data_IF_955821126028
#
_entry.id   IF_955821126028
#
_cell.length_a   1.000
_cell.length_b   1.000
_cell.length_c   1.000
_cell.angle_alpha   90.00
_cell.angle_beta   90.00
_cell.angle_gamma   90.00
#
_symmetry.space_group_name_H-M   'P 1'
#
loop_
_entity.id
_entity.type
_entity.pdbx_description
1 polymer ?
#
# COMPACT_ATOMS: atom_id res chain seq x y z
N UNK A 1 -11.71 19.20 8.26
CA UNK A 1 -10.26 18.76 8.10
C UNK A 1 -9.11 19.02 9.39
N UNK A 2 -8.92 19.63 9.99
CA UNK A 2 -8.44 20.29 10.88
C UNK A 2 -7.39 19.39 11.88
N UNK A 3 -8.07 18.15 11.80
CA UNK A 3 -7.28 16.98 11.90
C UNK A 3 -6.70 16.02 11.05
N UNK A 4 -6.70 16.51 9.84
CA UNK A 4 -5.85 15.89 8.64
C UNK A 4 -4.61 14.91 8.59
N UNK A 5 -3.51 16.46 9.25
CA UNK A 5 -2.73 16.60 8.95
C UNK A 5 -2.24 15.62 10.71
N UNK A 6 -2.60 15.71 11.56
CA UNK A 6 -2.32 14.72 12.62
C UNK A 6 -2.39 13.36 12.70
N UNK A 7 -3.67 13.06 11.48
CA UNK A 7 -3.58 11.78 11.11
C UNK A 7 -2.60 11.22 9.95
N UNK A 8 -2.17 12.23 9.03
CA UNK A 8 -1.04 11.77 8.14
C UNK A 8 0.31 11.67 8.81
N UNK A 9 0.46 12.40 9.72
CA UNK A 9 1.66 12.71 10.44
C UNK A 9 1.66 10.77 11.54
N UNK A 10 0.74 10.48 11.75
CA UNK A 10 0.22 9.60 12.43
C UNK A 10 0.69 8.17 11.56
N UNK A 11 -0.09 8.18 10.72
CA UNK A 11 0.61 6.86 9.60
C UNK A 11 2.02 7.02 9.01
N UNK A 12 2.20 8.35 8.76
CA UNK A 12 3.74 8.51 8.43
C UNK A 12 4.99 7.40 9.78
N UNK A 13 4.56 7.55 10.96
CA UNK A 13 5.70 7.45 11.48
C UNK A 13 5.47 5.28 12.04
N UNK A 14 4.28 5.45 12.16
CA UNK A 14 3.62 3.71 11.87
C UNK A 14 3.98 2.99 10.45
N UNK A 15 3.66 3.30 9.64
CA UNK A 15 4.02 2.49 7.76
C UNK A 15 5.27 2.76 8.02
N UNK A 16 6.20 4.09 8.43
CA UNK A 16 8.00 3.98 8.41
C UNK A 16 8.85 2.72 9.23
N UNK A 17 7.76 2.42 10.44
CA UNK A 17 8.27 1.36 10.83
C UNK A 17 8.24 0.07 10.34
N UNK A 18 7.50 -0.24 9.33
CA UNK A 18 7.01 -1.47 8.62
C UNK A 18 7.83 -1.21 7.49
N UNK A 19 8.11 -0.17 6.85
CA UNK A 19 9.01 0.34 5.82
C UNK A 19 10.33 0.05 5.80
N UNK A 20 10.88 0.30 6.72
CA UNK A 20 12.18 0.45 7.32
C UNK A 20 12.35 -1.54 8.04
N UNK A 21 11.82 -2.17 8.84
CA UNK A 21 11.70 -3.39 8.90
C UNK A 21 11.51 -4.68 7.65
N UNK A 22 10.68 -4.14 6.48
CA UNK A 22 10.34 -4.50 5.78
C UNK A 22 12.37 -4.46 4.96
N UNK A 23 12.76 -3.88 5.16
CA UNK A 23 14.45 -3.65 4.24
C UNK A 23 15.18 -4.59 5.44
N UNK A 24 15.47 -4.02 6.59
CA UNK A 24 16.46 -4.40 7.33
C UNK A 24 16.83 -5.68 7.57
N UNK A 25 15.12 -6.50 7.99
CA UNK A 25 14.94 -8.01 8.65
C UNK A 25 15.67 -8.47 7.21
N UNK A 26 15.41 -8.40 5.64
CA UNK A 26 15.80 -9.46 4.68
C UNK A 26 17.16 -9.42 4.44
N UNK A 27 18.04 -7.79 4.94
CA UNK A 27 19.33 -7.82 4.78
C UNK A 27 20.23 -8.43 6.06
N UNK A 28 19.32 -8.46 6.96
CA UNK A 28 20.00 -9.24 7.57
C UNK A 28 19.89 -10.81 7.79
N UNK A 29 18.88 -11.40 7.40
CA UNK A 29 18.38 -12.64 6.70
C UNK A 29 19.84 -12.96 6.31
N UNK A 30 20.10 -12.22 4.66
CA UNK A 30 21.00 -12.38 3.65
C UNK A 30 22.56 -12.47 4.34
N UNK A 31 22.72 -11.43 5.47
CA UNK A 31 24.00 -11.33 6.15
C UNK A 31 23.97 -12.36 7.05
N UNK A 32 23.50 -12.79 7.93
CA UNK A 32 23.30 -14.47 8.72
C UNK A 32 23.08 -16.03 7.51
N UNK A 33 23.58 -15.95 6.06
CA UNK A 33 23.44 -16.71 5.29
C UNK A 33 22.43 -17.11 4.82
N UNK A 34 21.27 -16.82 5.43
CA UNK A 34 19.66 -17.66 4.77
C UNK A 34 19.38 -17.43 2.96
N UNK A 35 18.73 -18.24 2.90
CA UNK A 35 18.88 -18.38 1.00
C UNK A 35 17.58 -17.38 0.92
N UNK A 36 18.05 -16.74 -0.72
CA UNK A 36 17.03 -16.05 -1.30
C UNK A 36 15.63 -16.22 -1.17
N UNK A 37 15.69 -17.54 -0.97
CA UNK A 37 13.42 -18.51 -0.85
C UNK A 37 13.39 -18.22 0.34
N UNK A 38 14.31 -18.21 1.38
CA UNK A 38 14.06 -17.41 3.15
C UNK A 38 13.88 -15.95 3.09
N UNK A 39 14.41 -15.51 2.79
CA UNK A 39 14.41 -14.08 2.37
C UNK A 39 12.71 -13.47 1.65
N UNK A 40 12.52 -13.79 0.54
CA UNK A 40 11.24 -14.56 -0.34
C UNK A 40 10.11 -14.42 0.72
N UNK A 41 10.26 -15.77 1.52
CA UNK A 41 9.34 -15.86 2.58
C UNK A 41 9.16 -14.83 3.75
N UNK A 42 10.14 -14.41 4.34
CA UNK A 42 10.42 -13.40 5.31
C UNK A 42 9.12 -12.42 4.72
N UNK A 43 9.67 -11.08 3.55
CA UNK A 43 9.03 -10.21 3.00
C UNK A 43 7.46 -11.13 2.42
N UNK A 44 7.09 -11.75 2.20
CA UNK A 44 5.49 -12.23 1.83
C UNK A 44 4.46 -13.01 3.23
N UNK A 45 5.77 -12.37 4.85
CA UNK A 45 4.97 -12.86 6.14
C UNK A 45 4.36 -11.12 6.32
N UNK A 46 4.86 -9.86 5.98
CA UNK A 46 4.94 -9.21 5.93
C UNK A 46 3.42 -8.43 5.40
N UNK A 47 2.75 -9.08 4.05
CA UNK A 47 1.60 -8.92 3.47
C UNK A 47 1.10 -10.12 3.76
N UNK A 48 1.08 -11.50 4.22
CA UNK A 48 0.43 -12.15 4.27
C UNK A 48 -0.70 -12.19 5.44
N UNK A 49 -0.10 -11.58 6.99
CA UNK A 49 -0.66 -10.76 8.05
C UNK A 49 -1.87 -9.78 7.42
N UNK A 50 -1.84 -9.03 6.61
CA UNK A 50 -2.72 -8.03 5.73
C UNK A 50 -3.49 -9.03 5.00
N UNK A 51 -3.65 -9.70 4.67
CA UNK A 51 -4.82 -10.42 3.97
C UNK A 51 -5.63 -11.30 5.16
N UNK A 52 -5.01 -12.09 5.89
CA UNK A 52 -6.02 -12.62 7.44
C UNK A 52 -6.39 -11.74 7.92
N UNK A 53 -5.88 -10.34 8.37
CA UNK A 53 -6.23 -9.77 9.13
C UNK A 53 -7.21 -8.58 8.94
N UNK A 54 -6.89 -8.27 7.90
CA UNK A 54 -7.59 -7.05 6.85
C UNK A 54 -9.60 -7.02 7.41
N UNK A 55 -9.83 -8.56 7.32
CA UNK A 55 -11.71 -8.10 7.67
C UNK A 55 -11.67 -8.29 9.02
N UNK A 56 -11.22 -8.88 10.17
CA UNK A 56 -10.92 -8.76 11.40
C UNK A 56 -10.76 -7.44 12.14
N UNK A 57 -9.33 -6.86 11.32
CA UNK A 57 -9.67 -5.74 11.83
C UNK A 57 -10.46 -4.44 10.95
N UNK A 58 -11.26 -4.57 9.93
CA UNK A 58 -11.97 -3.77 9.57
C UNK A 58 -13.28 -3.79 10.25
N UNK A 59 -14.02 -4.84 11.29
CA UNK A 59 -15.05 -5.22 11.89
C UNK A 59 -14.55 -4.26 13.49
N UNK A 60 -13.62 -4.72 13.69
CA UNK A 60 -13.39 -4.42 15.03
C UNK A 60 -12.80 -2.18 14.84
N UNK A 61 -12.54 -1.97 13.99
CA UNK A 61 -13.03 -0.45 13.54
C UNK A 61 -13.78 0.14 13.41
N UNK A 62 -14.92 -0.82 12.75
CA UNK A 62 -16.27 -0.85 12.99
C UNK A 62 -16.66 -0.68 14.44
N UNK A 63 -16.64 -1.30 15.19
CA UNK A 63 -17.46 -0.80 16.73
C UNK A 63 -16.43 -0.06 17.20
N UNK A 64 -15.16 -0.15 17.19
CA UNK A 64 -14.72 0.17 18.77
C UNK A 64 -14.26 2.22 18.22
N UNK A 65 -14.22 2.02 16.81
CA UNK A 65 -13.91 3.37 15.82
C UNK A 65 -12.06 3.75 15.64
N UNK A 66 -11.65 4.53 16.43
CA UNK A 66 -10.12 5.21 15.31
C UNK A 66 -8.71 4.63 16.66
N UNK A 67 -9.47 4.64 17.60
CA UNK A 67 -7.98 4.72 18.32
C UNK A 67 -7.74 3.56 19.43
N UNK A 68 -8.50 2.93 19.79
CA UNK A 68 -8.59 1.09 19.84
C UNK A 68 -7.61 0.39 18.76
N UNK A 69 -8.07 0.37 18.02
CA UNK A 69 -7.30 -0.06 16.55
C UNK A 69 -6.10 0.43 16.21
N UNK A 70 -6.03 1.71 16.58
CA UNK A 70 -4.29 1.95 16.50
C UNK A 70 -3.60 2.01 17.62
N UNK A 71 -4.05 1.79 19.09
CA UNK A 71 -3.26 1.30 19.60
C UNK A 71 -3.06 0.38 19.76
N UNK A 72 -3.63 -0.70 19.43
CA UNK A 72 -3.53 -2.01 19.09
C UNK A 72 -2.47 -2.39 18.01
N UNK A 73 -1.90 -1.34 16.93
CA UNK A 73 -1.59 -1.28 15.72
C UNK A 73 0.01 -0.86 15.98
N UNK A 74 0.20 0.28 17.24
CA UNK A 74 0.90 0.85 18.12
C UNK A 74 2.20 -0.40 18.78
N UNK A 75 1.47 -1.06 19.30
CA UNK A 75 1.67 -2.22 20.30
C UNK A 75 2.52 -3.36 19.86
N UNK A 76 1.69 -3.48 18.40
CA UNK A 76 2.37 -4.75 17.69
C UNK A 76 3.65 -4.02 17.06
N UNK A 77 3.47 -3.09 16.51
CA UNK A 77 4.66 -2.66 15.86
C UNK A 77 5.75 -2.27 16.88
N UNK A 78 5.68 -2.10 18.14
CA UNK A 78 6.66 -1.44 18.98
C UNK A 78 7.67 -2.79 19.46
N UNK A 79 6.30 -3.70 20.00
CA UNK A 79 6.30 -5.11 20.10
C UNK A 79 7.36 -6.28 19.33
N UNK A 80 6.91 -6.00 17.77
CA UNK A 80 7.20 -6.84 16.93
C UNK A 80 8.65 -6.69 16.33
N UNK A 81 8.40 -4.89 16.02
CA UNK A 81 10.42 -4.79 16.04
C UNK A 81 11.08 -4.75 17.35
N UNK A 82 11.20 -4.55 18.55
CA UNK A 82 11.78 -4.57 19.83
C UNK A 82 11.97 -6.12 20.00
N UNK A 83 11.01 -6.67 19.67
CA UNK A 83 11.45 -8.27 19.81
C UNK A 83 13.03 -9.05 18.83
N UNK A 84 12.66 -8.16 17.72
CA UNK A 84 14.28 -8.19 16.59
C UNK A 84 15.60 -7.73 17.07
N UNK A 85 15.13 -6.36 18.03
CA UNK A 85 16.45 -5.94 18.64
C UNK A 85 16.86 -6.72 19.66
N UNK A 86 16.51 -7.40 20.62
CA UNK A 86 16.61 -8.62 21.62
C UNK A 86 17.17 -10.03 21.18
N UNK A 87 16.74 -10.34 20.22
CA UNK A 87 16.94 -11.32 19.76
C UNK A 87 16.78 -11.53 18.18
N UNK A 88 17.85 -10.98 17.19
CA UNK A 88 17.66 -11.16 16.18
C UNK A 88 18.01 -12.34 15.38
N UNK A 89 17.22 -13.05 15.25
CA UNK A 89 17.17 -15.24 15.02
C UNK A 89 15.79 -14.85 13.67
N UNK A 90 16.24 -15.74 13.01
CA UNK A 90 15.43 -16.09 11.94
C UNK A 90 13.80 -16.33 12.34
N UNK A 91 13.26 -17.13 13.04
CA UNK A 91 12.01 -17.11 14.02
C UNK A 91 11.44 -16.29 14.16
N UNK A 92 12.18 -14.92 15.17
CA UNK A 92 11.66 -13.43 15.78
C UNK A 92 11.78 -12.89 14.50
N UNK A 93 12.22 -12.65 13.70
CA UNK A 93 12.26 -11.78 11.92
C UNK A 93 11.17 -12.38 11.54
N UNK A 94 10.61 -13.57 11.25
CA UNK A 94 9.89 -14.16 10.90
C UNK A 94 7.92 -13.30 11.47
N UNK A 95 8.35 -13.49 13.07
CA UNK A 95 7.54 -13.22 14.01
C UNK A 95 7.25 -11.54 13.99
N UNK A 96 8.83 -10.91 13.61
CA UNK A 96 8.57 -9.07 13.67
C UNK A 96 7.62 -9.03 12.45
N UNK A 97 7.97 -9.58 11.05
CA UNK A 97 7.34 -9.58 9.66
C UNK A 97 5.58 -9.67 10.09
N UNK A 98 5.41 -10.41 10.55
CA UNK A 98 3.59 -10.44 10.79
C UNK A 98 3.62 -9.77 11.70
N UNK A 99 4.28 -9.38 13.10
CA UNK A 99 3.42 -8.08 13.79
C UNK A 99 3.37 -6.97 13.01
N UNK A 100 4.62 -6.74 12.50
CA UNK A 100 4.55 -5.23 11.81
C UNK A 100 4.12 -5.05 10.80
N UNK A 101 3.97 -6.26 10.01
CA UNK A 101 2.70 -5.80 8.54
C UNK A 101 1.00 -6.18 8.74
N UNK A 102 0.80 -6.96 9.97
CA UNK A 102 -0.48 -7.08 10.26
C UNK A 102 -0.94 -5.60 11.49
N UNK A 103 -0.24 -5.04 12.00
CA UNK A 103 -0.79 -3.85 12.59
C UNK A 103 -0.74 -2.39 11.49
N UNK A 104 0.61 -2.66 10.68
CA UNK A 104 0.33 -1.54 9.30
C UNK A 104 -1.30 -1.90 8.81
N UNK A 105 -1.53 -2.52 8.13
CA UNK A 105 -2.81 -3.22 7.33
C UNK A 105 -3.91 -2.83 8.63
N UNK A 106 -4.20 -3.08 9.68
CA UNK A 106 -5.28 -2.63 11.06
C UNK A 106 -5.42 -1.20 11.33
N UNK A 107 -4.24 -0.28 11.25
CA UNK A 107 -4.05 0.69 11.42
C UNK A 107 -4.49 1.98 10.31
N UNK A 108 -4.21 1.43 8.75
CA UNK A 108 -4.38 1.97 7.47
C UNK A 108 -6.42 2.03 8.07
N UNK A 109 -6.64 0.94 7.95
CA UNK A 109 -8.22 0.39 7.65
C UNK A 109 -8.88 2.00 8.67
N UNK A 110 -8.25 1.58 10.11
CA UNK A 110 -8.80 2.48 11.06
C UNK A 110 -8.50 4.09 10.48
N UNK A 111 -7.90 4.29 9.78
CA UNK A 111 -7.31 5.98 9.50
C UNK A 111 -8.16 6.02 8.41
N UNK A 112 -8.51 5.16 7.26
CA UNK A 112 -8.81 5.30 5.95
C UNK A 112 -10.45 5.41 6.56
N UNK A 113 -11.20 4.51 6.94
CA UNK A 113 -12.56 4.55 7.48
C UNK A 113 -12.50 5.96 8.35
N UNK A 114 -11.57 6.24 9.18
CA UNK A 114 -12.04 7.97 10.42
C UNK A 114 -11.77 8.61 9.05
N UNK A 115 -11.07 8.75 8.25
CA UNK A 115 -11.05 9.97 7.11
C UNK A 115 -11.99 10.14 6.16
N UNK A 116 -12.59 8.64 6.06
CA UNK A 116 -13.93 8.82 4.95
C UNK A 116 -15.19 9.76 6.06
N UNK A 117 -14.70 9.31 6.71
CA UNK A 117 -16.04 9.99 7.74
C UNK A 117 -16.05 11.41 7.95
N UNK A 118 -14.78 11.90 7.94
CA UNK A 118 -14.45 13.07 8.35
C UNK A 118 -14.85 14.35 7.32
N UNK A 119 -15.15 13.70 6.13
CA UNK A 119 -15.47 14.36 4.74
C UNK A 119 -17.30 14.92 4.87
N UNK A 120 -17.45 15.93 4.35
CA UNK A 120 -19.26 16.35 4.61
C UNK A 120 -19.67 16.00 2.82
N UNK A 121 -19.16 16.17 2.23
CA UNK A 121 -19.26 15.64 0.47
C UNK A 121 -17.90 14.83 -0.56
N UNK A 122 -18.48 14.79 -1.70
CA UNK A 122 -17.40 14.11 -2.12
C UNK A 122 -16.22 14.75 -2.99
N UNK A 123 -16.30 16.07 -2.46
CA UNK A 123 -14.79 16.95 -2.99
C UNK A 123 -13.94 16.70 -1.88
N UNK A 124 -14.56 17.12 -0.88
CA UNK A 124 -13.85 16.82 0.60
C UNK A 124 -13.04 15.25 0.74
N UNK A 125 -14.48 14.39 0.37
CA UNK A 125 -13.54 12.94 0.36
C UNK A 125 -12.45 12.85 -0.61
N UNK A 126 -12.54 13.06 -1.55
CA UNK A 126 -11.85 12.88 -2.97
C UNK A 126 -9.93 13.81 -2.04
N UNK A 127 -10.44 14.69 -1.92
CA UNK A 127 -9.05 15.21 -1.03
C UNK A 127 -8.35 14.76 0.25
N UNK A 128 -9.42 14.75 0.89
CA UNK A 128 -9.02 13.60 2.25
C UNK A 128 -8.10 12.68 1.73
N UNK A 129 -8.32 11.90 1.02
CA UNK A 129 -7.96 10.30 0.78
C UNK A 129 -6.54 10.68 -0.46
N UNK A 130 -6.94 11.97 -1.01
CA UNK A 130 -5.08 12.59 -1.73
C UNK A 130 -4.11 12.53 -0.87
N UNK A 131 -4.89 13.83 -0.05
CA UNK A 131 -3.47 13.61 1.54
C UNK A 131 -3.44 12.68 2.39
N UNK A 132 -4.08 11.91 2.48
CA UNK A 132 -3.60 10.85 3.44
C UNK A 132 -3.01 9.83 2.68
N UNK A 133 -3.32 9.52 1.17
CA UNK A 133 -2.07 8.86 0.32
C UNK A 133 -0.70 9.20 0.22
N UNK A 134 -0.37 10.41 0.55
CA UNK A 134 0.92 10.76 0.73
C UNK A 134 1.50 9.99 1.53
N UNK A 135 1.25 9.62 2.68
CA UNK A 135 1.54 9.17 3.98
C UNK A 135 2.84 7.51 3.60
N UNK A 136 2.37 7.22 2.75
CA UNK A 136 2.91 5.77 2.77
C UNK A 136 3.90 6.32 2.08
N UNK A 137 3.45 7.20 0.52
CA UNK A 137 5.01 7.95 0.16
C UNK A 137 5.92 8.06 0.95
N UNK A 138 6.15 8.89 1.75
CA UNK A 138 6.48 9.86 2.83
C UNK A 138 7.39 8.86 3.39
N UNK A 139 6.42 7.51 4.41
CA UNK A 139 6.95 6.55 4.64
C UNK A 139 7.76 5.72 4.05
N UNK A 140 7.91 5.02 2.95
CA UNK A 140 8.42 4.27 2.37
C UNK A 140 10.10 4.54 1.60
N UNK A 141 9.80 6.10 1.67
CA UNK A 141 11.14 6.35 1.75
C UNK A 141 12.13 6.76 3.07
N UNK A 142 11.48 7.46 4.56
CA UNK A 142 11.86 7.60 5.37
C UNK A 142 12.08 6.45 6.38
N UNK A 143 11.27 5.58 6.04
CA UNK A 143 12.12 3.80 6.82
C UNK A 143 13.47 3.58 6.39
N UNK A 144 12.97 3.00 4.85
CA UNK A 144 14.56 2.21 4.77
C UNK A 144 15.43 2.96 4.80
N UNK A 145 15.43 4.65 4.23
CA UNK A 145 16.60 5.51 4.46
C UNK A 145 17.14 5.34 6.07
N UNK A 146 16.73 5.89 6.86
CA UNK A 146 16.82 6.10 8.38
C UNK A 146 17.14 4.74 8.84
N UNK A 147 16.69 3.37 8.58
CA UNK A 147 17.23 1.93 8.98
C UNK A 147 18.48 2.16 8.55
N UNK A 148 18.90 2.31 6.93
CA UNK A 148 20.04 2.37 6.35
C UNK A 148 20.89 2.60 6.40
N UNK A 149 20.90 4.15 7.12
CA UNK A 149 22.08 4.94 7.85
C UNK A 149 21.97 4.31 9.27
N UNK A 150 21.37 3.55 9.96
CA UNK A 150 21.49 3.25 11.50
C UNK A 150 22.08 1.95 11.39
N UNK A 151 22.23 1.01 10.43
CA UNK A 151 22.71 -0.17 9.66
C UNK A 151 24.15 0.13 9.65
N UNK A 152 24.23 1.22 8.56
CA UNK A 152 25.97 1.84 7.90
C UNK A 152 26.61 2.08 8.98
N UNK A 153 26.38 3.40 9.98
CA UNK A 153 26.72 3.92 10.41
C UNK A 153 26.98 4.09 12.04
N UNK A 154 25.72 2.98 12.72
CA UNK A 154 25.57 2.93 14.21
C UNK A 154 25.82 2.47 14.83
N UNK A 155 26.92 1.25 14.21
CA UNK A 155 27.82 0.16 14.41
C UNK A 155 29.65 0.64 14.66
N UNK A 156 29.86 -0.80 15.22
CA UNK A 156 32.23 -0.20 14.77
C UNK A 156 31.83 -0.41 13.61
N UNK A 157 31.57 -1.24 13.35
CA UNK A 157 31.80 -1.77 11.44
C UNK A 157 30.45 -1.07 10.52
N UNK A 158 30.71 -1.47 9.24
CA UNK A 158 29.50 -1.14 8.35
C UNK A 158 28.44 -2.47 8.40
N UNK A 159 27.53 -2.25 8.74
CA UNK A 159 26.58 -3.73 8.43
C UNK A 159 26.11 -4.51 9.15
N UNK A 160 27.07 -4.15 11.05
CA UNK A 160 27.55 -4.88 11.92
C UNK A 160 26.38 -4.94 12.41
N UNK A 161 25.91 -6.07 13.74
CA UNK A 161 24.97 -6.43 14.55
C UNK A 161 24.40 -5.49 15.27
N UNK A 162 25.15 -4.33 16.02
CA UNK A 162 24.86 -3.40 17.00
C UNK A 162 24.02 -2.16 15.50
N UNK A 163 24.57 -2.07 14.50
CA UNK A 163 23.80 -1.18 13.36
C UNK A 163 22.52 -1.77 13.38
N UNK A 164 22.25 -2.79 12.87
CA UNK A 164 20.60 -3.69 12.70
C UNK A 164 19.99 -3.78 13.72
N UNK A 165 20.86 -3.90 15.37
CA UNK A 165 19.74 -3.08 16.32
C UNK A 165 19.10 -2.17 16.58
N UNK A 166 20.57 -0.85 16.19
CA UNK A 166 20.33 0.50 16.56
C UNK A 166 18.71 0.80 15.62
N UNK A 167 18.88 -0.17 14.48
CA UNK A 167 17.86 -0.08 13.14
C UNK A 167 16.64 -0.24 13.85
N UNK A 168 16.56 -1.13 14.25
CA UNK A 168 15.40 -2.16 14.76
C UNK A 168 14.60 -0.96 16.33
N UNK A 169 15.48 -0.94 16.65
CA UNK A 169 15.28 0.18 17.92
C UNK A 169 14.60 1.10 17.65
N UNK A 170 14.69 1.69 16.56
CA UNK A 170 14.45 3.27 15.87
C UNK A 170 12.79 2.39 15.39
N UNK A 171 12.78 1.45 14.84
CA UNK A 171 11.52 1.22 14.08
C UNK A 171 10.50 0.53 15.79
N UNK A 172 10.99 -0.02 16.34
CA UNK A 172 10.35 0.08 17.72
C UNK A 172 9.80 1.32 18.17
N UNK A 173 10.51 2.09 18.23
CA UNK A 173 10.07 3.61 19.00
C UNK A 173 9.26 4.27 18.16
N UNK A 174 9.45 4.50 16.85
CA UNK A 174 8.43 5.45 15.35
C UNK A 174 7.22 5.19 16.07
N UNK A 175 6.64 3.81 16.10
CA UNK A 175 4.81 4.01 16.03
C UNK A 175 4.51 4.52 17.62
N UNK A 176 5.46 4.47 18.12
CA UNK A 176 4.96 5.34 19.85
C UNK A 176 4.37 6.91 19.47
N UNK A 177 5.75 7.12 18.05
CA UNK A 177 4.71 9.05 18.06
C UNK A 177 3.87 9.05 17.02
N UNK A 178 3.32 7.76 16.23
CA UNK A 178 1.58 7.85 16.01
C UNK A 178 0.70 8.08 17.25
N UNK A 179 0.56 7.78 18.62
CA UNK A 179 0.03 7.57 19.67
C UNK A 179 0.07 9.06 20.08
N UNK A 180 1.21 9.63 19.91
CA UNK A 180 1.36 11.14 20.34
C UNK A 180 0.27 12.38 19.33
N UNK A 181 0.81 12.09 18.21
CA UNK A 181 -0.46 12.62 17.07
C UNK A 181 -1.77 12.33 16.98
N UNK A 182 -2.28 11.02 17.48
CA UNK A 182 -3.52 10.67 17.25
C UNK A 182 -4.39 10.69 18.32
N UNK A 183 -3.86 10.74 19.62
CA UNK A 183 -4.61 10.85 21.24
C UNK A 183 -5.45 12.02 21.09
N UNK A 184 -5.22 13.53 20.72
CA UNK A 184 -5.87 13.92 20.51
C UNK A 184 -7.66 14.32 19.40
N UNK A 185 -6.98 13.31 18.68
CA UNK A 185 -8.34 13.48 17.65
C UNK A 185 -9.30 12.62 18.09
N UNK A 186 -10.43 13.50 18.05
CA UNK A 186 -11.83 12.63 18.40
C UNK A 186 -12.47 11.81 17.92
N UNK A 187 -13.16 11.10 18.28
CA UNK A 187 -13.61 9.88 18.15
C UNK A 187 -14.90 9.40 17.69
N UNK A 188 -14.92 9.29 15.98
CA UNK A 188 -16.03 9.77 15.65
C UNK A 188 -16.67 7.68 16.06
N UNK A 189 -17.26 7.70 16.79
CA UNK A 189 -18.35 6.57 16.98
C UNK A 189 -19.31 6.89 16.02
N UNK A 190 -19.94 5.75 15.54
CA UNK A 190 -21.06 5.13 14.84
C UNK A 190 -22.18 5.25 15.85
N UNK A 191 -23.46 6.02 15.22
CA UNK A 191 -24.50 5.93 16.99
C UNK A 191 -24.87 3.93 16.42
N UNK A 192 -24.89 3.51 17.55
CA UNK A 192 -25.18 1.70 17.86
C UNK A 192 -26.43 2.35 16.75
N UNK A 193 -26.42 1.76 15.91
CA UNK A 193 -27.30 1.06 14.89
C UNK A 193 -28.10 -0.26 15.65
N UNK A 194 -29.70 -0.05 15.65
CA UNK A 194 -30.23 -0.71 16.80
C UNK A 194 -30.87 -1.96 15.43
N UNK A 195 -29.82 -2.59 14.83
CA UNK A 195 -29.89 -3.47 13.97
C UNK A 195 -29.62 -4.88 14.57
N UNK A 196 -31.18 -5.41 15.03
CA UNK A 196 -31.25 -6.95 15.06
C UNK A 196 -30.87 -7.70 13.85
N UNK A 197 -30.38 -7.31 13.04
CA UNK A 197 -30.21 -7.99 11.89
C UNK A 197 -29.03 -9.06 11.90
N UNK A 198 -29.11 -10.26 11.91
CA UNK A 198 -28.19 -11.15 11.77
C UNK A 198 -26.69 -10.83 11.57
N UNK A 199 -25.35 -11.51 12.16
CA UNK A 199 -24.35 -10.90 12.04
C UNK A 199 -24.22 -11.21 9.79
N UNK A 200 -23.99 -10.21 9.82
CA UNK A 200 -23.81 -9.53 8.29
C UNK A 200 -22.35 -10.25 7.76
N UNK A 201 -22.03 -10.99 6.83
CA UNK A 201 -20.66 -11.48 6.68
C UNK A 201 -20.12 -10.19 5.78
N UNK A 202 -19.04 -9.94 5.74
CA UNK A 202 -17.92 -8.89 5.25
C UNK A 202 -18.30 -9.38 3.62
N UNK A 203 -18.33 -10.51 3.08
CA UNK A 203 -18.59 -11.36 1.57
C UNK A 203 -19.97 -10.88 1.25
N UNK A 204 -20.83 -10.62 2.00
CA UNK A 204 -22.35 -10.08 1.53
C UNK A 204 -21.93 -8.59 0.69
N UNK A 205 -20.96 -7.74 0.85
CA UNK A 205 -20.47 -6.92 0.22
C UNK A 205 -20.48 -7.51 -1.34
N UNK A 206 -20.35 -8.02 -1.51
CA UNK A 206 -19.41 -8.86 -2.71
C UNK A 206 -21.20 -9.48 -3.49
N UNK A 207 -22.30 -9.20 -3.15
CA UNK A 207 -23.36 -9.57 -3.61
C UNK A 207 -23.72 -8.24 -4.19
N UNK A 208 -23.25 -7.07 -3.54
CA UNK A 208 -23.66 -6.30 -4.58
C UNK A 208 -22.84 -5.22 -5.49
N UNK A 209 -23.33 -5.09 -7.08
CA UNK A 209 -22.89 -5.72 -8.25
C UNK A 209 -21.86 -4.63 -8.08
N UNK A 210 -22.05 -2.98 -7.35
CA UNK A 210 -20.97 -1.95 -7.75
C UNK A 210 -19.39 -2.32 -6.97
N UNK A 211 -19.63 -2.93 -5.77
CA UNK A 211 -18.57 -3.45 -5.32
C UNK A 211 -17.81 -4.26 -5.82
N UNK A 212 -18.68 -4.94 -6.15
CA UNK A 212 -17.78 -6.39 -6.80
C UNK A 212 -17.17 -5.53 -8.08
N UNK A 213 -17.64 -4.71 -8.71
CA UNK A 213 -16.95 -4.30 -10.34
C UNK A 213 -15.54 -3.04 -9.27
N UNK A 214 -16.04 -2.48 -7.94
CA UNK A 214 -15.00 -1.47 -7.80
C UNK A 214 -13.96 -2.46 -7.64
N UNK A 215 -14.06 -3.56 -6.25
CA UNK A 215 -12.50 -4.37 -5.90
C UNK A 215 -12.28 -4.90 -7.20
N UNK A 216 -13.03 -5.60 -8.32
CA UNK A 216 -11.97 -5.81 -9.95
C UNK A 216 -11.12 -4.87 -10.60
N UNK A 217 -11.93 -3.45 -10.08
CA UNK A 217 -10.86 -2.28 -11.19
C UNK A 217 -10.16 -2.10 -10.09
N UNK A 218 -9.78 -2.48 -8.94
CA UNK A 218 -9.38 -2.04 -8.05
C UNK A 218 -7.65 -3.16 -8.22
N UNK A 219 -8.22 -4.22 -8.15
CA UNK A 219 -7.20 -5.11 -8.54
C UNK A 219 -6.59 -5.31 -9.27
N UNK A 220 -7.44 -5.31 -10.96
CA UNK A 220 -6.35 -4.79 -11.87
C UNK A 220 -5.28 -3.80 -11.82
N UNK A 221 -5.73 -2.42 -11.21
CA UNK A 221 -4.86 -1.47 -11.55
C UNK A 221 -3.88 -1.54 -10.07
N UNK A 222 -4.11 -2.23 -8.98
CA UNK A 222 -3.33 -2.62 -7.79
C UNK A 222 -1.86 -3.46 -8.94
N UNK A 223 -2.73 -4.63 -9.89
CA UNK A 223 -1.72 -5.69 -10.48
C UNK A 223 -0.85 -4.95 -11.53
N UNK A 224 -1.29 -3.34 -12.09
CA UNK A 224 -0.34 -2.56 -12.53
C UNK A 224 0.93 -2.56 -12.38
N UNK A 225 0.49 -1.76 -11.21
CA UNK A 225 1.53 -1.02 -9.21
C UNK A 225 2.84 -2.43 -9.57
N UNK A 226 2.17 -3.57 -9.46
CA UNK A 226 2.76 -4.71 -9.49
C UNK A 226 3.90 -5.43 -10.35
N UNK A 227 3.08 -5.13 -11.53
CA UNK A 227 3.67 -5.78 -12.63
C UNK A 227 4.96 -4.12 -13.37
N UNK A 228 4.71 -3.45 -12.68
CA UNK A 228 5.49 -2.15 -13.22
C UNK A 228 6.77 -2.08 -12.42
N UNK A 229 6.46 -2.56 -11.39
CA UNK A 229 7.48 -2.74 -10.42
C UNK A 229 8.67 -3.81 -10.11
N UNK A 230 8.01 -4.98 -10.48
CA UNK A 230 8.73 -6.54 -10.75
C UNK A 230 9.20 -6.16 -12.09
N UNK A 231 8.63 -5.96 -12.91
CA UNK A 231 9.02 -6.42 -14.35
C UNK A 231 9.87 -5.15 -15.23
N UNK A 232 9.80 -3.79 -14.94
CA UNK A 232 11.03 -2.58 -15.09
C UNK A 232 12.35 -3.36 -14.73
N UNK A 233 12.64 -3.74 -13.76
CA UNK A 233 14.05 -4.36 -13.24
C UNK A 233 14.72 -5.65 -13.81
N UNK A 234 13.72 -6.06 -14.50
CA UNK A 234 14.39 -7.37 -15.38
C UNK A 234 14.09 -7.07 -16.98
N UNK A 235 13.53 -6.03 -17.43
CA UNK A 235 13.82 -5.44 -18.79
C UNK A 235 14.53 -4.83 -18.82
N UNK A 236 15.07 -4.22 -17.65
CA UNK A 236 16.14 -3.06 -17.56
C UNK A 236 17.47 -3.71 -17.71
N UNK A 237 17.91 -4.94 -17.00
CA UNK A 237 18.56 -5.93 -17.22
C UNK A 237 18.54 -7.16 -18.33
N UNK A 238 17.41 -7.52 -18.63
CA UNK A 238 17.80 -7.62 -20.29
C UNK A 238 18.34 -6.66 -21.35
N UNK A 239 17.95 -5.58 -20.94
CA UNK A 239 18.57 -4.04 -21.87
C UNK A 239 20.05 -4.08 -21.76
N UNK A 240 20.73 -4.26 -20.39
CA UNK A 240 22.18 -4.21 -20.13
C UNK A 240 22.04 -2.80 -19.19
N UNK A 241 20.45 -2.66 -18.49
CA UNK A 241 21.02 -0.77 -17.98
C UNK A 241 21.45 -1.34 -16.60
N UNK A 242 22.34 -0.67 -15.93
CA UNK A 242 22.93 -0.66 -14.91
C UNK A 242 21.85 -0.51 -13.78
N UNK A 243 21.76 -0.96 -12.72
CA UNK A 243 20.89 -0.97 -11.55
C UNK A 243 20.80 0.27 -10.82
N UNK A 244 21.40 1.26 -10.86
CA UNK A 244 21.06 2.69 -10.23
C UNK A 244 20.37 3.38 -11.74
N UNK A 245 20.59 3.15 -12.68
CA UNK A 245 19.49 3.72 -14.07
C UNK A 245 18.35 3.25 -14.01
N UNK A 246 18.05 1.68 -13.61
CA UNK A 246 16.76 1.45 -13.10
C UNK A 246 16.50 1.73 -11.96
N UNK A 247 16.65 2.07 -10.99
CA UNK A 247 16.83 2.47 -9.74
C UNK A 247 16.08 4.01 -9.54
N UNK A 248 17.13 4.94 -10.75
CA UNK A 248 16.18 5.96 -11.13
C UNK A 248 14.73 6.02 -11.96
N UNK A 249 14.54 5.18 -12.93
CA UNK A 249 13.23 4.88 -13.28
C UNK A 249 12.20 4.62 -12.60
N UNK A 250 12.51 3.87 -11.36
CA UNK A 250 11.76 3.42 -10.58
C UNK A 250 11.40 4.75 -9.12
N UNK A 251 11.85 5.18 -8.83
CA UNK A 251 12.18 6.23 -8.03
C UNK A 251 11.49 7.71 -8.97
N UNK A 252 11.51 8.01 -10.13
CA UNK A 252 11.26 9.01 -10.48
C UNK A 252 9.52 8.39 -10.92
N UNK A 253 9.41 7.09 -11.35
CA UNK A 253 7.30 6.37 -11.25
C UNK A 253 7.43 6.87 -9.67
N UNK A 254 8.14 6.75 -8.43
CA UNK A 254 7.20 6.65 -7.51
C UNK A 254 7.02 8.40 -7.05
N UNK A 255 7.61 9.14 -7.64
CA UNK A 255 7.42 10.72 -7.59
C UNK A 255 6.95 11.42 -7.81
N UNK A 256 6.82 10.84 -9.36
CA UNK A 256 5.31 11.09 -10.42
C UNK A 256 4.03 10.69 -9.28
N UNK A 257 4.24 9.52 -8.75
CA UNK A 257 2.92 9.06 -8.64
C UNK A 257 2.53 9.90 -6.83
N UNK A 258 3.67 10.23 -6.35
CA UNK A 258 3.69 10.99 -5.42
C UNK A 258 2.93 12.74 -5.75
N UNK A 259 3.78 13.29 -6.48
CA UNK A 259 3.71 14.35 -7.04
C UNK A 259 1.48 14.79 -7.70
N UNK A 260 1.46 14.15 -8.52
CA UNK A 260 -0.12 14.01 -8.70
C UNK A 260 -1.44 13.84 -7.53
N UNK A 261 -0.52 12.59 -6.55
CA UNK A 261 -1.55 13.05 -5.21
C UNK A 261 -1.71 14.32 -4.62
N UNK A 262 -0.51 14.89 -5.30
CA UNK A 262 -0.86 16.49 -4.19
C UNK A 262 -1.21 17.71 -4.76
N UNK A 263 -1.20 17.16 -6.24
CA UNK A 263 -1.78 18.27 -7.51
C UNK A 263 -3.70 17.35 -7.41
N UNK A 264 -4.13 16.22 -7.32
CA UNK A 264 -5.11 15.75 -7.46
C UNK A 264 -6.69 16.65 -6.48
N UNK A 265 -6.37 17.06 -5.16
CA UNK A 265 -7.31 17.56 -4.67
C UNK A 265 -7.97 18.91 -5.36
N UNK A 266 -6.79 19.51 -6.12
CA UNK A 266 -7.15 20.46 -7.23
C UNK A 266 -7.91 20.56 -8.66
N UNK A 267 -7.41 19.27 -9.07
CA UNK A 267 -7.84 18.60 -10.41
C UNK A 267 -9.35 18.50 -10.23
N UNK A 268 -9.63 17.19 -9.27
CA UNK A 268 -10.45 16.58 -9.10
C UNK A 268 -11.64 17.22 -8.64
N UNK A 269 -11.77 18.69 -8.33
CA UNK A 269 -13.28 19.00 -7.86
C UNK A 269 -14.15 19.22 -8.67
N UNK A 270 -13.40 19.27 -10.41
CA UNK A 270 -14.41 19.15 -11.56
C UNK A 270 -14.62 17.67 -11.97
N UNK A 271 -14.25 16.60 -11.72
CA UNK A 271 -13.92 15.85 -12.73
C UNK A 271 -14.24 14.67 -11.69
N UNK A 272 -15.45 13.63 -11.92
CA UNK A 272 -16.10 12.29 -11.07
C UNK A 272 -14.86 10.96 -11.00
N UNK A 273 -15.18 10.60 -9.59
CA UNK A 273 -14.52 9.71 -9.66
C UNK A 273 -14.14 8.14 -11.03
N UNK A 274 -15.69 7.90 -11.51
CA UNK A 274 -15.25 7.16 -12.58
C UNK A 274 -14.79 7.72 -14.00
N UNK A 275 -14.73 8.74 -13.83
CA UNK A 275 -14.17 9.41 -15.47
C UNK A 275 -12.54 9.34 -14.90
N UNK A 276 -11.87 9.52 -14.03
CA UNK A 276 -10.77 9.56 -13.52
C UNK A 276 -10.06 8.34 -13.43
N UNK A 277 -10.85 7.15 -13.04
CA UNK A 277 -10.13 5.23 -12.78
C UNK A 277 -10.31 5.41 -14.34
N UNK A 278 -11.31 5.49 -15.19
CA UNK A 278 -11.14 4.77 -16.82
C UNK A 278 -10.40 5.32 -17.00
N UNK A 279 -10.12 6.72 -17.26
CA UNK A 279 -9.25 7.47 -17.72
C UNK A 279 -7.51 6.49 -17.30
N UNK A 280 -7.60 6.34 -16.43
CA UNK A 280 -5.96 5.88 -15.92
C UNK A 280 -6.19 4.43 -16.23
N UNK A 281 -7.15 3.86 -16.21
CA UNK A 281 -7.09 2.10 -16.88
C UNK A 281 -6.72 2.25 -18.66
N UNK A 282 -7.45 3.34 -19.01
CA UNK A 282 -6.90 3.11 -20.65
C UNK A 282 -5.60 3.92 -20.71
N UNK A 283 -5.44 4.95 -20.50
CA UNK A 283 -3.68 5.24 -20.35
C UNK A 283 -2.65 4.18 -19.72
N UNK A 284 -3.05 3.38 -18.71
CA UNK A 284 -2.25 2.30 -18.18
C UNK A 284 -2.05 0.92 -19.29
N UNK A 285 -3.10 0.83 -20.05
CA UNK A 285 -3.09 -0.37 -21.12
C UNK A 285 -2.55 0.37 -22.79
N UNK A 286 -2.17 1.84 -22.27
CA UNK A 286 -1.46 2.27 -23.24
C UNK A 286 -0.27 2.35 -23.23
N UNK A 287 -0.34 2.98 -22.21
CA UNK A 287 1.46 2.66 -21.76
C UNK A 287 1.99 1.41 -21.27
N UNK A 288 1.00 0.35 -21.50
CA UNK A 288 1.48 -1.55 -21.08
C UNK A 288 1.79 -1.78 -22.14
N UNK A 289 1.23 -0.77 -23.24
CA UNK A 289 1.30 -1.61 -24.58
C UNK A 289 2.45 -0.98 -25.27
N UNK A 290 2.84 0.36 -25.02
CA UNK A 290 4.22 1.03 -25.50
C UNK A 290 5.78 0.41 -24.66
N UNK A 291 5.18 0.45 -23.46
CA UNK A 291 6.46 -0.02 -22.50
C UNK A 291 7.20 -1.06 -23.46
N UNK A 292 7.39 -2.29 -23.89
CA UNK A 292 8.55 -2.60 -24.37
C UNK A 292 9.03 -2.50 -25.26
N UNK A 293 8.45 -1.58 -26.00
CA UNK A 293 8.97 -0.67 -27.37
C UNK A 293 9.99 0.45 -26.67
N UNK A 294 10.04 0.59 -25.60
CA UNK A 294 10.73 1.44 -24.99
C UNK A 294 12.44 1.77 -25.22
N UNK A 295 13.66 1.64 -25.86
CA UNK A 295 14.52 0.79 -26.25
C UNK A 295 15.66 1.47 -25.00
N UNK A 296 15.83 3.14 -24.64
CA UNK A 296 16.72 3.34 -23.64
C UNK A 296 16.01 4.12 -22.41
N UNK A 297 17.26 4.21 -21.70
CA UNK A 297 16.76 4.37 -20.48
C UNK A 297 15.53 5.81 -20.38
N UNK A 298 15.83 6.62 -21.25
CA UNK A 298 15.12 7.77 -21.21
C UNK A 298 14.04 7.82 -21.24
N UNK A 299 13.47 6.76 -22.29
CA UNK A 299 12.19 6.30 -22.73
C UNK A 299 11.42 5.77 -21.85
N UNK A 300 12.34 4.57 -21.42
CA UNK A 300 11.68 3.84 -20.13
C UNK A 300 10.86 4.67 -18.88
N UNK A 301 11.95 5.30 -18.09
CA UNK A 301 11.67 6.46 -17.66
C UNK A 301 10.75 7.53 -18.23
N UNK A 302 10.15 8.09 -18.90
CA UNK A 302 9.77 8.54 -19.05
C UNK A 302 8.44 8.46 -19.50
N UNK A 303 8.02 6.71 -19.41
CA UNK A 303 6.86 6.10 -19.63
C UNK A 303 6.85 5.80 -18.02
N UNK A 304 7.71 5.37 -17.78
CA UNK A 304 7.35 5.75 -16.10
C UNK A 304 6.66 6.43 -15.47
N UNK A 305 7.18 7.61 -15.52
CA UNK A 305 6.79 9.03 -15.10
C UNK A 305 5.39 9.11 -15.61
N UNK A 306 4.85 8.69 -16.95
CA UNK A 306 3.70 8.86 -16.80
C UNK A 306 2.85 7.90 -16.47
N UNK A 307 3.15 6.67 -16.35
CA UNK A 307 2.70 5.60 -15.65
C UNK A 307 2.59 5.84 -13.95
N UNK A 308 3.65 6.56 -13.84
CA UNK A 308 3.11 7.18 -12.04
C UNK A 308 2.24 8.38 -11.68
N UNK A 309 2.20 8.83 -12.47
CA UNK A 309 1.12 10.28 -12.62
C UNK A 309 -0.58 9.80 -12.97
N UNK A 310 -0.26 8.64 -13.57
CA UNK A 310 -1.64 7.89 -14.18
C UNK A 310 -2.07 6.93 -12.71
N UNK A 311 -1.27 6.38 -12.66
CA UNK A 311 -1.32 5.09 -11.11
C UNK A 311 -1.28 5.57 -9.72
N UNK A 312 -1.02 7.35 -9.81
CA UNK A 312 -1.11 8.03 -8.53
C UNK A 312 -2.50 8.17 -8.07
N UNK A 313 -2.96 8.18 -9.14
CA UNK A 313 -4.29 9.21 -9.47
C UNK A 313 -5.56 7.83 -8.74
N UNK A 314 -5.30 6.71 -8.78
CA UNK A 314 -5.74 5.47 -8.48
C UNK A 314 -6.66 5.36 -7.22
N UNK A 315 -5.37 5.02 -6.38
CA UNK A 315 -5.92 5.03 -4.59
C UNK A 315 -6.63 6.23 -4.15
N UNK A 316 -6.92 7.58 -4.18
CA UNK A 316 -7.64 8.17 -3.65
C UNK A 316 -9.20 8.06 -4.57
N UNK A 317 -9.31 7.70 -5.60
CA UNK A 317 -10.60 7.62 -6.77
C UNK A 317 -10.88 6.82 -6.20
N UNK A 318 -10.25 5.55 -6.04
CA UNK A 318 -10.96 3.74 -5.43
C UNK A 318 -11.73 4.25 -3.94
N UNK A 319 -10.92 4.99 -3.14
CA UNK A 319 -11.34 5.03 -2.06
C UNK A 319 -12.27 6.17 -1.62
N UNK A 320 -12.59 6.97 -2.28
CA UNK A 320 -13.66 7.89 -2.42
C UNK A 320 -15.16 7.69 -2.85
N UNK A 321 -15.13 6.47 -3.92
CA UNK A 321 -15.53 5.46 -4.92
C UNK A 321 -15.73 4.87 -3.70
N UNK A 322 -15.23 4.06 -3.19
CA UNK A 322 -15.87 2.69 -1.54
C UNK A 322 -16.42 3.55 -0.84
N UNK A 323 -16.53 4.49 -0.25
CA UNK A 323 -16.85 5.19 0.83
C UNK A 323 -18.12 5.47 0.40
N UNK A 324 -18.84 6.35 -0.87
CA UNK A 324 -20.06 6.61 -1.27
C UNK A 324 -20.82 5.20 -1.28
N UNK A 325 -20.40 4.31 -1.63
CA UNK A 325 -21.23 2.97 -2.06
C UNK A 325 -21.12 2.27 -1.05
N UNK A 326 -20.79 2.62 0.29
CA UNK A 326 -20.46 1.54 1.32
C UNK A 326 -21.57 2.54 2.73
N UNK A 327 -22.32 1.28 3.23
CA UNK A 327 -23.31 2.37 4.15
C UNK A 327 -22.16 2.63 5.24
N UNK A 328 -22.16 3.61 6.32
CA UNK A 328 -21.55 4.45 7.27
C UNK A 328 -20.72 3.55 8.14
N UNK A 329 -21.97 2.32 8.62
CA UNK A 329 -21.59 1.34 9.63
C UNK A 329 -20.73 0.11 8.85
N UNK A 330 -20.41 -0.30 7.89
CA UNK A 330 -19.74 -0.98 6.87
C UNK A 330 -18.32 -0.72 6.55
N UNK A 331 -18.09 0.41 6.59
CA UNK A 331 -16.60 0.75 6.08
C UNK A 331 -15.21 0.24 6.11
N UNK A 332 -15.48 0.02 7.79
CA UNK A 332 -14.17 -0.90 7.80
C UNK A 332 -14.01 -2.31 7.12
N UNK A 333 -15.07 -2.89 7.64
CA UNK A 333 -15.24 -4.22 6.25
C UNK A 333 -15.19 -3.22 4.92
N UNK A 334 -15.65 -3.19 4.65
CA UNK A 334 -15.39 -2.86 2.80
C UNK A 334 -13.80 -2.51 2.92
N UNK A 335 -13.52 -1.53 3.65
CA UNK A 335 -11.60 -1.07 3.41
C UNK A 335 -10.53 -2.90 3.51
N UNK A 336 -11.16 -3.58 5.09
CA UNK A 336 -10.54 -4.87 4.83
C UNK A 336 -10.41 -5.51 3.76
N UNK A 337 -11.94 -5.89 3.10
CA UNK A 337 -12.09 -6.41 2.16
C UNK A 337 -11.35 -6.04 0.43
N UNK A 338 -11.23 -4.62 0.49
CA UNK A 338 -10.15 -4.07 -0.34
C UNK A 338 -8.68 -4.20 -0.05
N UNK A 339 -8.56 -4.28 1.14
CA UNK A 339 -6.89 -4.73 1.58
C UNK A 339 -6.63 -6.25 1.29
N UNK A 340 -7.77 -6.81 1.86
CA UNK A 340 -7.40 -8.30 1.50
C UNK A 340 -7.02 -8.45 -0.05
N UNK A 341 -7.86 -7.96 -0.79
CA UNK A 341 -7.69 -8.13 -2.13
C UNK A 341 -6.34 -8.03 -2.88
N UNK A 342 -6.21 -6.50 -2.38
CA UNK A 342 -4.70 -5.80 -2.70
C UNK A 342 -3.50 -6.81 -2.45
N UNK A 343 -3.35 -6.79 -0.99
CA UNK A 343 -2.57 -8.17 -0.37
C UNK A 343 -2.36 -9.19 -1.05
N UNK A 344 -3.40 -10.09 -1.52
CA UNK A 344 -3.63 -11.29 -2.05
C UNK A 344 -3.18 -11.30 -3.47
N UNK A 345 -3.67 -10.20 -4.31
CA UNK A 345 -2.78 -9.76 -5.45
C UNK A 345 -1.15 -9.47 -5.37
N UNK A 346 -0.81 -8.62 -4.95
CA UNK A 346 0.83 -8.87 -3.84
C UNK A 346 1.24 -9.69 -3.63
N UNK A 347 0.74 -10.96 -3.20
CA UNK A 347 1.41 -12.54 -2.89
C UNK A 347 1.47 -13.03 -4.41
N UNK A 348 -0.03 -12.60 -4.58
CA UNK A 348 -0.18 -13.98 -6.10
C UNK A 348 0.78 -13.39 -7.31
N UNK A 349 0.55 -11.79 -7.58
CA UNK A 349 1.16 -11.37 -9.06
C UNK A 349 2.09 -11.75 -9.42
N UNK A 350 3.21 -11.51 -8.41
CA UNK A 350 5.00 -11.68 -8.86
C UNK A 350 4.83 -13.57 -8.56
N UNK A 351 3.88 -14.50 -8.47
CA UNK A 351 4.24 -15.75 -8.85
C UNK A 351 3.93 -15.94 -9.96
N UNK A 352 3.07 -15.28 -10.63
CA UNK A 352 2.20 -15.33 -12.17
C UNK A 352 2.72 -14.62 -13.35
N UNK A 353 3.46 -13.84 -12.82
CA UNK A 353 4.37 -13.03 -13.33
C UNK A 353 5.77 -13.68 -13.84
N UNK A 354 6.36 -13.90 -12.97
CA UNK A 354 7.47 -14.44 -12.76
C UNK A 354 7.67 -16.33 -13.72
N UNK A 355 6.39 -16.87 -13.49
CA UNK A 355 6.25 -18.46 -13.99
C UNK A 355 6.38 -18.05 -15.71
N UNK A 356 4.74 -16.53 -16.13
CA UNK A 356 4.66 -16.12 -17.74
C UNK A 356 6.04 -15.80 -18.03
N UNK A 357 6.59 -15.03 -17.31
CA UNK A 357 7.80 -14.52 -17.70
C UNK A 357 9.36 -15.40 -18.31
N UNK A 358 8.90 -16.39 -17.42
CA UNK A 358 10.26 -17.39 -17.87
C UNK A 358 9.79 -17.84 -19.39
N UNK A 359 8.41 -18.09 -19.61
CA UNK A 359 8.42 -19.27 -20.61
C UNK A 359 7.91 -18.24 -21.81
N UNK A 360 7.39 -17.09 -21.59
CA UNK A 360 7.40 -16.27 -23.00
C UNK A 360 7.64 -15.34 -22.83
N UNK A 361 8.85 -14.66 -21.96
CA UNK A 361 9.23 -13.54 -22.08
C UNK A 361 8.63 -12.25 -21.16
N UNK A 362 9.30 -11.31 -21.08
CA UNK A 362 8.52 -9.85 -20.26
C UNK A 362 7.93 -9.06 -21.26
N UNK A 363 8.02 -8.92 -21.82
CA UNK A 363 7.45 -8.29 -23.07
C UNK A 363 5.56 -8.25 -22.78
N UNK A 364 5.39 -9.89 -22.90
CA UNK A 364 4.26 -10.59 -23.26
C UNK A 364 3.31 -9.98 -22.01
N UNK A 365 3.86 -10.49 -20.87
CA UNK A 365 3.64 -10.15 -19.38
C UNK A 365 2.49 -8.15 -19.34
N UNK A 366 3.59 -7.26 -19.97
CA UNK A 366 2.85 -5.74 -20.05
C UNK A 366 1.39 -5.83 -21.16
N UNK A 367 1.81 -7.02 -22.37
CA UNK A 367 0.54 -6.85 -23.11
C UNK A 367 -0.62 -7.42 -22.40
N UNK A 368 -0.46 -8.71 -22.06
CA UNK A 368 -1.50 -9.68 -20.97
C UNK A 368 -2.18 -8.35 -20.27
N UNK A 369 -1.70 -8.00 -19.45
CA UNK A 369 -2.12 -7.06 -18.40
C UNK A 369 -2.43 -5.61 -18.95
N UNK A 370 -2.02 -5.00 -19.44
CA UNK A 370 -3.04 -3.83 -20.59
C UNK A 370 -3.49 -4.25 -21.47
N UNK A 371 -4.15 -5.33 -21.92
CA UNK A 371 -5.13 -5.61 -22.67
C UNK A 371 -6.29 -6.13 -21.48
N UNK A 372 -6.16 -6.55 -20.41
CA UNK A 372 -6.91 -7.01 -19.37
C UNK A 372 -7.43 -5.86 -18.49
N UNK A 373 -6.75 -4.72 -18.86
CA UNK A 373 -6.68 -3.15 -17.77
C UNK A 373 -7.85 -2.76 -18.62
N UNK A 374 -7.32 -2.13 -20.16
CA UNK A 374 -8.17 -2.22 -21.13
C UNK A 374 -9.58 -2.40 -21.26
N UNK A 375 -9.87 -4.08 -21.21
CA UNK A 375 -10.82 -4.25 -21.12
C UNK A 375 -11.69 -3.94 -19.58
N UNK A 376 -11.03 -4.28 -18.87
CA UNK A 376 -11.97 -3.34 -17.35
C UNK A 376 -12.12 -2.13 -17.84
N UNK A 377 -11.87 -1.32 -18.34
CA UNK A 377 -12.24 -0.18 -18.32
C UNK A 377 -14.04 0.29 -18.28
N UNK A 378 -14.11 -0.34 -19.03
CA UNK A 378 -15.72 -0.82 -19.38
C UNK A 378 -16.45 -0.91 -18.05
N UNK A 379 -15.53 -1.95 -17.22
CA UNK A 379 -16.19 -2.16 -15.84
C UNK A 379 -16.32 -0.88 -14.95
N UNK A 380 -14.98 0.01 -14.94
CA UNK A 380 -14.88 1.39 -14.33
C UNK A 380 -15.39 2.71 -14.92
N UNK A 381 -16.11 2.84 -16.43
CA UNK A 381 -17.48 3.61 -16.55
C UNK A 381 -18.64 3.44 -15.81
N UNK A 382 -18.64 2.33 -15.43
CA UNK A 382 -20.05 1.44 -14.94
C UNK A 382 -20.33 1.93 -13.51
N UNK A 383 -18.96 2.33 -12.66
CA UNK A 383 -19.00 2.34 -11.50
C UNK A 383 -19.66 4.57 -11.26
N UNK A 384 -20.42 5.25 -12.52
CA UNK A 384 -21.17 5.99 -11.84
C UNK A 384 -22.14 5.76 -11.07
N UNK A 385 -22.14 6.77 -10.04
CA UNK A 385 -23.22 7.18 -9.10
C UNK A 385 -24.30 7.16 -9.77
N UNK A 386 -25.72 6.53 -9.36
CA UNK A 386 -27.04 6.52 -9.86
C UNK A 386 -27.38 7.57 -9.61
#
# INVERSE_FOLDING_TARGET
MKTLPRLIAGQIFLHACMAGMRMAIPLLALKQGFSAMAVGALLALFALTQVFLALPAGRYADRTGLKKPLLLSVAMSSVGAGLSVLWPIFPVMCLSALATGGATGMAVIALQRHVGRLAKDPADLKAAFSWLSIGPAISNFLGPVLAGLLIDYAGPEPADLTGFRWAFLLMAVLPLSTWFWVRTVPELHSPPTLDNAAPRRAMDLLAEPMMRRLLGVNWLLSSCWDVHTFVVPVLGHERGFSASVVGTILGAFAVAAAFIRVCLPFISRHVQEHQIITGAMVCTALLFGLYPFMPTPWSMGLCSVLMGLVLGTVQPMIMSTLHQITPKHRQGMALGLRLMSINASSVLMPMVFGAAGAIAGVAPVFWVVGTAVGLGARAAWRLRPA
#
